data_IF_865758170001
#
_entry.id   IF_865758170001
#
_cell.length_a   1.000
_cell.length_b   1.000
_cell.length_c   1.000
_cell.angle_alpha   90.00
_cell.angle_beta   90.00
_cell.angle_gamma   90.00
#
_symmetry.space_group_name_H-M   'P 1'
#
loop_
_entity.id
_entity.type
_entity.pdbx_description
1 polymer ?
#
# COMPACT_ATOMS: atom_id res chain seq x y z
N UNK A 1 10.79 -53.50 -11.58
CA UNK A 1 12.15 -52.63 -11.91
C UNK A 1 12.88 -53.83 -11.75
N UNK A 2 13.83 -53.31 -12.43
CA UNK A 2 15.14 -53.86 -12.01
C UNK A 2 16.31 -53.53 -11.05
N UNK A 3 16.32 -54.49 -10.03
CA UNK A 3 17.51 -53.81 -8.81
C UNK A 3 18.96 -53.57 -9.51
N UNK A 4 19.48 -52.44 -9.19
CA UNK A 4 20.61 -51.93 -9.58
C UNK A 4 21.81 -53.06 -8.33
N UNK A 5 22.94 -52.55 -9.12
CA UNK A 5 24.06 -53.32 -8.35
C UNK A 5 24.37 -53.58 -6.71
N UNK A 6 24.09 -52.21 -6.67
CA UNK A 6 23.98 -51.45 -4.95
C UNK A 6 22.98 -52.30 -4.46
N UNK A 7 22.04 -52.02 -4.91
CA UNK A 7 20.46 -52.66 -3.92
C UNK A 7 20.62 -54.22 -3.99
N UNK A 8 20.82 -54.97 -4.95
CA UNK A 8 21.18 -56.42 -4.93
C UNK A 8 22.05 -57.10 -3.83
N UNK A 9 22.96 -55.83 -3.20
CA UNK A 9 24.09 -56.35 -2.37
C UNK A 9 23.12 -56.37 -0.94
N UNK A 10 22.03 -55.51 -0.56
CA UNK A 10 20.92 -55.84 0.33
C UNK A 10 19.60 -54.93 0.25
N UNK A 11 19.01 -55.66 -0.09
CA UNK A 11 17.46 -55.57 -0.26
C UNK A 11 16.65 -55.29 0.93
N UNK A 12 15.96 -53.63 1.18
CA UNK A 12 15.38 -53.62 2.07
C UNK A 12 13.66 -54.24 2.06
N UNK A 13 13.15 -54.93 2.76
CA UNK A 13 11.54 -54.87 2.35
C UNK A 13 10.83 -54.09 3.19
N UNK A 14 9.87 -53.40 2.20
CA UNK A 14 9.38 -52.34 2.15
C UNK A 14 7.89 -52.79 2.61
N UNK A 15 6.68 -52.61 3.11
CA UNK A 15 5.87 -52.87 3.79
C UNK A 15 4.53 -51.89 3.11
N UNK A 16 4.50 -50.86 2.39
CA UNK A 16 3.98 -49.65 1.70
C UNK A 16 2.98 -50.68 0.75
N UNK A 17 2.16 -50.25 1.12
CA UNK A 17 0.59 -51.21 0.46
C UNK A 17 0.32 -50.10 -0.97
N UNK A 18 0.68 -48.87 -0.62
CA UNK A 18 0.28 -47.76 -1.64
C UNK A 18 1.50 -47.87 -2.77
N UNK A 19 0.91 -47.75 -4.56
CA UNK A 19 2.04 -47.40 -5.36
C UNK A 19 2.99 -45.91 -5.08
N UNK A 20 3.68 -45.98 -5.35
CA UNK A 20 4.63 -44.84 -5.35
C UNK A 20 3.93 -43.92 -6.81
N UNK A 21 3.66 -42.57 -6.48
CA UNK A 21 2.87 -42.11 -7.22
C UNK A 21 4.70 -40.94 -8.60
N UNK A 22 5.28 -40.63 -7.51
CA UNK A 22 6.34 -39.72 -7.91
C UNK A 22 7.72 -40.31 -7.06
N UNK A 23 8.71 -39.73 -7.89
CA UNK A 23 10.05 -40.22 -7.18
C UNK A 23 10.29 -39.32 -6.30
N UNK A 24 10.64 -39.26 -4.74
CA UNK A 24 11.51 -38.28 -4.23
C UNK A 24 12.76 -37.14 -5.17
N UNK A 25 11.90 -35.80 -5.17
CA UNK A 25 12.97 -35.05 -5.59
C UNK A 25 14.50 -35.06 -5.03
N UNK A 26 15.02 -34.40 -6.02
CA UNK A 26 16.39 -34.11 -5.18
C UNK A 26 16.14 -33.04 -4.19
N UNK A 27 16.74 -33.04 -2.36
CA UNK A 27 16.47 -32.64 -1.87
C UNK A 27 17.07 -31.14 -1.84
N UNK A 28 18.00 -31.04 -2.41
CA UNK A 28 18.93 -29.52 -2.51
C UNK A 28 18.67 -28.65 -3.63
N UNK A 29 17.89 -29.66 -4.53
CA UNK A 29 17.34 -28.20 -5.62
C UNK A 29 16.82 -26.82 -4.93
N UNK A 30 15.81 -26.83 -4.24
CA UNK A 30 16.09 -25.46 -3.86
C UNK A 30 17.17 -24.11 -3.58
N UNK A 31 17.83 -25.08 -2.59
CA UNK A 31 19.33 -23.78 -2.75
C UNK A 31 20.37 -23.81 -3.92
N UNK A 32 20.29 -25.26 -4.77
CA UNK A 32 21.14 -25.14 -5.59
C UNK A 32 20.72 -24.30 -6.93
N UNK A 33 19.47 -24.44 -7.23
CA UNK A 33 18.63 -24.29 -8.75
C UNK A 33 18.28 -22.31 -8.23
N UNK A 34 18.26 -21.96 -6.80
CA UNK A 34 17.73 -20.93 -6.63
C UNK A 34 19.44 -19.58 -6.51
N UNK A 35 20.55 -20.38 -5.78
CA UNK A 35 22.07 -19.66 -6.62
C UNK A 35 22.20 -20.15 -7.83
N UNK A 36 22.36 -20.89 -8.91
CA UNK A 36 22.25 -20.70 -10.07
C UNK A 36 21.15 -19.70 -10.56
N UNK A 37 20.09 -19.33 -10.62
CA UNK A 37 19.36 -18.48 -10.91
C UNK A 37 19.70 -17.19 -10.72
N UNK A 38 20.58 -16.83 -9.78
CA UNK A 38 21.14 -15.70 -9.03
C UNK A 38 22.64 -15.60 -10.30
N UNK A 39 23.60 -16.34 -9.85
CA UNK A 39 24.83 -16.39 -11.00
C UNK A 39 24.84 -16.57 -12.19
N UNK A 40 23.72 -17.28 -12.73
CA UNK A 40 23.74 -17.46 -13.74
C UNK A 40 24.88 -18.19 -15.06
N UNK A 41 25.61 -18.99 -14.25
CA UNK A 41 27.40 -19.24 -14.12
C UNK A 41 27.24 -20.01 -15.86
N UNK A 42 28.00 -19.76 -16.43
CA UNK A 42 28.05 -20.85 -17.48
C UNK A 42 27.43 -20.47 -19.04
N UNK A 43 26.40 -19.53 -18.21
CA UNK A 43 25.47 -19.24 -20.00
C UNK A 43 26.33 -18.05 -20.52
N UNK A 44 25.95 -18.21 -21.82
CA UNK A 44 26.29 -17.06 -22.40
C UNK A 44 26.06 -15.36 -22.30
N UNK A 45 26.12 -14.60 -22.23
CA UNK A 45 25.29 -12.96 -21.80
C UNK A 45 23.78 -13.25 -23.21
N UNK A 46 24.00 -13.47 -24.00
CA UNK A 46 22.54 -13.37 -24.91
C UNK A 46 21.61 -14.28 -24.67
N UNK A 47 21.98 -15.60 -24.00
CA UNK A 47 20.99 -16.81 -23.16
C UNK A 47 20.47 -16.29 -22.12
N UNK A 48 20.93 -15.23 -21.10
CA UNK A 48 20.68 -14.97 -19.78
C UNK A 48 19.51 -14.22 -19.32
N UNK A 49 18.28 -14.67 -18.70
CA UNK A 49 17.31 -13.95 -18.16
C UNK A 49 17.45 -12.91 -17.29
N UNK A 50 16.88 -11.70 -17.25
CA UNK A 50 16.19 -10.80 -16.16
C UNK A 50 16.00 -11.50 -15.28
N UNK A 51 17.25 -11.66 -13.93
CA UNK A 51 17.11 -12.91 -13.13
C UNK A 51 18.60 -12.47 -12.19
N UNK A 52 18.38 -12.76 -10.61
CA UNK A 52 20.00 -12.55 -10.23
C UNK A 52 20.40 -11.28 -10.48
N UNK A 53 22.12 -11.68 -11.03
CA UNK A 53 23.19 -10.33 -11.37
C UNK A 53 22.41 -9.43 -12.15
N UNK A 54 22.23 -10.41 -13.42
CA UNK A 54 21.30 -9.89 -14.70
C UNK A 54 20.29 -8.17 -14.24
N UNK A 55 19.23 -9.11 -13.72
CA UNK A 55 18.16 -7.98 -13.04
C UNK A 55 18.76 -7.08 -12.20
N UNK A 56 19.64 -7.46 -11.15
CA UNK A 56 20.20 -6.42 -10.65
C UNK A 56 21.16 -5.05 -11.15
N UNK A 57 21.73 -5.74 -12.31
CA UNK A 57 22.81 -4.74 -12.92
C UNK A 57 21.66 -3.76 -13.81
N UNK A 58 20.64 -4.46 -14.37
CA UNK A 58 19.63 -3.95 -15.50
C UNK A 58 18.68 -2.74 -14.52
N UNK A 59 18.62 -3.02 -13.43
CA UNK A 59 17.50 -2.33 -12.71
C UNK A 59 18.52 -0.86 -11.99
N UNK A 60 19.50 -0.75 -12.06
CA UNK A 60 20.49 0.19 -11.78
C UNK A 60 21.41 0.72 -12.90
N UNK A 61 22.01 0.32 -14.32
CA UNK A 61 22.02 0.67 -15.35
C UNK A 61 20.89 1.26 -16.29
N UNK A 62 21.06 2.25 -17.10
CA UNK A 62 22.12 3.01 -17.46
C UNK A 62 22.15 4.25 -16.25
N UNK A 63 23.38 4.20 -15.58
CA UNK A 63 23.23 5.91 -14.70
C UNK A 63 24.30 6.86 -15.86
N UNK A 64 22.93 8.05 -15.48
CA UNK A 64 23.00 9.40 -15.80
C UNK A 64 24.02 10.31 -14.74
N UNK A 65 24.78 10.77 -15.61
CA UNK A 65 25.26 11.94 -14.88
C UNK A 65 24.30 13.15 -14.39
N UNK A 66 24.70 14.03 -13.48
CA UNK A 66 23.80 14.84 -13.13
C UNK A 66 23.56 16.06 -14.05
N UNK A 67 24.47 16.10 -14.96
CA UNK A 67 24.56 16.83 -16.27
C UNK A 67 23.98 16.40 -17.61
N UNK A 68 23.24 14.94 -17.30
CA UNK A 68 23.12 14.54 -18.72
C UNK A 68 24.10 14.52 -19.28
N UNK A 69 25.54 14.71 -19.48
CA UNK A 69 26.31 14.23 -20.58
C UNK A 69 27.12 13.82 -20.45
N UNK A 70 27.34 12.46 -19.42
CA UNK A 70 27.58 11.35 -18.93
C UNK A 70 26.50 9.51 -19.05
N UNK A 71 26.63 8.77 -19.39
CA UNK A 71 26.11 7.77 -19.43
C UNK A 71 26.41 6.66 -19.38
N UNK A 72 26.40 5.31 -18.09
CA UNK A 72 26.97 4.38 -18.01
C UNK A 72 26.53 3.53 -17.98
N UNK A 73 26.47 2.42 -19.18
CA UNK A 73 25.65 1.28 -19.57
C UNK A 73 26.63 0.28 -19.31
N UNK A 74 26.04 -0.41 -18.58
CA UNK A 74 25.83 -2.19 -18.85
C UNK A 74 26.04 -2.53 -20.05
N UNK A 75 26.70 -3.64 -20.03
CA UNK A 75 26.79 -4.24 -21.22
C UNK A 75 26.93 -5.84 -20.91
N UNK A 76 27.93 -6.22 -20.15
CA UNK A 76 27.60 -7.67 -19.52
C UNK A 76 28.34 -8.04 -18.50
N UNK A 77 28.40 -9.36 -17.78
CA UNK A 77 29.48 -9.49 -16.75
C UNK A 77 29.97 -11.00 -16.93
N UNK A 78 31.19 -11.19 -16.41
CA UNK A 78 31.43 -12.43 -16.12
C UNK A 78 31.84 -12.99 -14.91
N UNK A 79 31.79 -14.44 -14.47
CA UNK A 79 32.13 -14.79 -13.36
C UNK A 79 33.99 -15.61 -13.32
N UNK A 80 35.25 -15.08 -12.87
CA UNK A 80 35.89 -15.54 -13.67
C UNK A 80 36.66 -17.24 -12.79
N UNK A 81 36.86 -17.75 -13.20
CA UNK A 81 37.86 -19.02 -12.21
C UNK A 81 38.37 -18.70 -10.93
N UNK A 82 37.41 -19.73 -9.55
CA UNK A 82 38.07 -19.35 -8.22
C UNK A 82 39.87 -19.65 -8.37
N UNK A 83 40.39 -19.04 -7.79
CA UNK A 83 41.44 -19.01 -7.52
C UNK A 83 42.31 -20.18 -6.89
N UNK A 84 41.32 -21.01 -5.71
CA UNK A 84 41.74 -22.39 -5.06
C UNK A 84 40.24 -23.03 -5.71
N UNK A 85 40.40 -24.24 -5.53
CA UNK A 85 39.27 -24.91 -4.87
C UNK A 85 38.57 -25.04 -3.74
N UNK A 86 37.67 -26.20 -3.34
CA UNK A 86 36.83 -26.24 -2.37
C UNK A 86 37.77 -26.66 -0.93
N UNK A 87 38.74 -27.71 -1.14
CA UNK A 87 39.35 -28.14 -0.16
C UNK A 87 40.73 -27.63 0.32
N UNK A 88 41.10 -26.55 -1.26
CA UNK A 88 42.10 -25.96 -0.67
C UNK A 88 41.87 -24.39 -0.04
N UNK A 89 40.84 -23.78 -0.18
CA UNK A 89 39.90 -22.82 0.70
C UNK A 89 39.98 -23.40 2.44
N UNK A 90 39.42 -24.57 2.25
CA UNK A 90 38.87 -25.60 3.62
C UNK A 90 40.50 -25.11 4.29
N UNK A 91 41.42 -25.84 3.87
CA UNK A 91 43.03 -25.85 4.56
C UNK A 91 43.75 -24.50 4.92
N UNK A 92 43.24 -23.42 3.60
CA UNK A 92 43.71 -22.17 3.61
C UNK A 92 42.84 -21.19 4.40
N UNK A 93 41.63 -21.51 4.94
CA UNK A 93 40.96 -20.84 5.29
C UNK A 93 40.39 -19.43 4.62
N UNK A 94 40.70 -19.34 3.75
CA UNK A 94 40.06 -18.50 2.45
C UNK A 94 38.60 -18.46 2.50
N UNK A 95 37.67 -17.91 1.58
CA UNK A 95 36.67 -18.15 1.22
C UNK A 95 36.64 -18.87 -0.63
N UNK A 96 35.43 -19.36 -0.96
CA UNK A 96 35.46 -19.64 -2.14
C UNK A 96 34.87 -19.39 -2.55
N UNK A 97 35.42 -18.88 -3.85
CA UNK A 97 34.66 -17.56 -4.51
C UNK A 97 35.23 -17.26 -5.74
N UNK A 98 34.54 -16.61 -6.82
CA UNK A 98 34.96 -16.30 -8.24
C UNK A 98 35.02 -14.30 -8.48
N UNK A 99 36.06 -14.27 -9.21
CA UNK A 99 36.08 -12.48 -9.24
C UNK A 99 34.86 -12.58 -10.16
N UNK A 100 34.09 -11.31 -10.25
CA UNK A 100 32.93 -10.39 -10.61
C UNK A 100 33.88 -9.63 -11.96
N UNK A 101 33.57 -9.61 -12.87
CA UNK A 101 33.97 -8.70 -13.46
C UNK A 101 32.73 -7.95 -14.85
N UNK A 102 32.87 -7.07 -15.09
CA UNK A 102 31.62 -6.45 -15.62
C UNK A 102 32.45 -5.39 -16.78
N UNK A 103 31.46 -5.99 -17.88
CA UNK A 103 31.90 -4.67 -19.19
C UNK A 103 30.87 -4.16 -19.13
N UNK A 104 31.79 -2.41 -19.03
CA UNK A 104 30.65 -1.35 -18.62
C UNK A 104 30.71 -0.35 -19.71
N UNK A 105 30.04 0.38 -20.78
CA UNK A 105 30.02 1.70 -21.57
C UNK A 105 29.63 2.65 -20.96
N UNK A 106 31.15 3.54 -21.33
CA UNK A 106 30.80 5.20 -21.03
C UNK A 106 30.62 5.93 -22.38
N UNK A 107 29.64 6.30 -22.73
CA UNK A 107 28.89 7.09 -23.47
C UNK A 107 28.97 8.95 -23.19
N UNK A 108 30.14 9.83 -23.77
CA UNK A 108 29.97 10.95 -23.13
C UNK A 108 29.55 11.99 -24.39
N UNK A 109 28.68 12.68 -24.54
CA UNK A 109 28.23 13.86 -25.14
C UNK A 109 28.70 14.77 -25.12
N UNK A 110 28.94 15.39 -26.20
CA UNK A 110 29.13 17.05 -26.61
C UNK A 110 28.72 17.82 -25.59
N UNK A 111 29.61 18.95 -25.04
CA UNK A 111 29.14 19.68 -24.61
C UNK A 111 28.24 21.13 -25.22
N UNK A 112 28.78 21.58 -26.64
CA UNK A 112 28.25 22.57 -27.69
C UNK A 112 27.54 21.82 -28.14
N UNK A 113 26.79 20.53 -28.59
CA UNK A 113 25.64 20.24 -29.60
C UNK A 113 24.03 20.41 -28.54
N UNK A 114 23.17 21.01 -29.30
CA UNK A 114 21.80 21.02 -28.34
C UNK A 114 21.10 19.94 -29.11
N UNK A 115 21.57 18.99 -30.00
CA UNK A 115 20.95 17.43 -30.44
C UNK A 115 22.18 16.47 -29.22
N UNK A 116 22.08 15.74 -28.29
CA UNK A 116 22.85 14.49 -28.17
C UNK A 116 23.68 14.08 -28.97
N UNK A 117 24.60 14.63 -29.40
CA UNK A 117 25.68 13.94 -30.34
C UNK A 117 26.06 13.35 -29.27
N UNK A 118 27.06 12.30 -29.71
CA UNK A 118 28.00 11.33 -29.14
C UNK A 118 29.70 11.72 -29.30
N UNK A 119 30.03 12.22 -28.51
CA UNK A 119 31.17 12.28 -28.48
C UNK A 119 32.21 11.66 -28.53
N UNK A 120 32.29 10.42 -27.47
CA UNK A 120 33.21 9.56 -27.41
C UNK A 120 32.41 8.81 -26.48
N UNK A 121 33.03 6.85 -26.97
CA UNK A 121 32.51 5.80 -25.92
C UNK A 121 33.29 5.37 -25.93
N UNK A 122 33.32 4.56 -24.61
CA UNK A 122 34.20 3.87 -23.85
C UNK A 122 34.00 2.53 -23.60
N UNK A 123 34.30 1.52 -23.78
CA UNK A 123 34.29 0.39 -23.43
C UNK A 123 35.12 -0.20 -22.23
N UNK A 124 34.81 -0.79 -21.06
CA UNK A 124 35.75 -1.04 -19.99
C UNK A 124 35.56 -2.30 -19.65
N UNK A 125 36.12 -3.50 -19.06
CA UNK A 125 36.17 -4.39 -18.07
C UNK A 125 36.39 -4.04 -16.51
N UNK A 126 35.73 -3.99 -15.87
CA UNK A 126 36.07 -3.16 -14.53
C UNK A 126 35.60 -4.58 -13.66
N UNK A 127 36.68 -4.98 -12.67
CA UNK A 127 36.69 -5.81 -11.31
C UNK A 127 35.75 -5.25 -10.06
N UNK A 128 34.74 -5.74 -10.16
CA UNK A 128 33.78 -5.52 -9.15
C UNK A 128 33.71 -6.74 -7.94
N UNK A 129 34.64 -6.94 -7.27
CA UNK A 129 34.76 -7.73 -6.09
C UNK A 129 34.66 -9.25 -6.29
N UNK A 130 34.43 -9.86 -5.42
CA UNK A 130 34.50 -11.86 -5.36
C UNK A 130 33.10 -12.07 -5.10
N UNK A 131 32.38 -12.85 -5.68
CA UNK A 131 31.01 -13.75 -5.39
C UNK A 131 31.42 -15.19 -4.79
N UNK A 132 31.12 -15.28 -3.28
CA UNK A 132 31.42 -16.81 -2.97
C UNK A 132 30.25 -17.27 -4.01
N UNK A 133 30.84 -18.82 -4.45
CA UNK A 133 30.26 -19.71 -5.06
C UNK A 133 29.85 -20.76 -4.30
N UNK A 134 29.04 -21.22 -4.92
CA UNK A 134 27.88 -22.80 -3.63
C UNK A 134 28.58 -23.88 -4.60
N UNK A 135 29.07 -24.56 -3.47
CA UNK A 135 29.63 -26.24 -3.70
C UNK A 135 28.39 -27.22 -4.14
N UNK A 136 28.96 -28.00 -4.79
CA UNK A 136 28.11 -29.34 -4.91
C UNK A 136 26.87 -29.65 -3.77
N UNK A 137 27.35 -29.78 -2.58
CA UNK A 137 26.35 -29.44 -1.82
C UNK A 137 25.19 -28.93 -1.23
N UNK A 138 25.10 -27.71 -2.06
CA UNK A 138 24.94 -26.28 -1.50
C UNK A 138 25.35 -25.55 -0.47
N UNK A 139 26.59 -25.72 0.17
CA UNK A 139 26.98 -24.64 0.75
C UNK A 139 28.01 -23.98 0.29
N UNK A 140 29.01 -23.28 1.61
CA UNK A 140 29.47 -22.44 0.97
C UNK A 140 30.44 -22.50 1.90
N UNK A 141 31.81 -21.96 1.70
CA UNK A 141 33.07 -21.84 2.06
C UNK A 141 33.28 -20.57 2.26
N UNK A 142 32.94 -20.28 3.50
CA UNK A 142 33.71 -18.83 3.92
C UNK A 142 34.76 -19.20 5.31
N UNK A 143 35.75 -18.69 5.07
CA UNK A 143 37.23 -18.23 5.93
C UNK A 143 37.39 -19.76 6.04
N UNK A 144 37.26 -20.42 5.27
CA UNK A 144 37.71 -22.23 5.17
C UNK A 144 36.64 -22.91 6.18
N UNK A 145 35.40 -22.45 7.02
CA UNK A 145 34.58 -23.37 7.40
C UNK A 145 33.06 -23.41 6.22
N UNK A 146 32.76 -24.57 5.94
CA UNK A 146 31.16 -24.46 5.97
C UNK A 146 30.30 -24.35 6.26
N UNK A 147 29.55 -23.40 5.23
CA UNK A 147 27.98 -22.47 6.07
C UNK A 147 27.16 -23.07 4.88
N UNK A 148 25.94 -23.02 5.46
CA UNK A 148 24.43 -22.91 4.82
C UNK A 148 23.89 -22.18 5.13
N UNK A 149 23.24 -21.06 3.96
CA UNK A 149 22.13 -20.26 3.98
C UNK A 149 21.19 -20.65 4.59
N UNK A 150 20.01 -20.61 5.17
CA UNK A 150 18.70 -20.82 5.55
C UNK A 150 17.70 -19.85 4.42
N UNK A 151 16.77 -21.07 3.88
CA UNK A 151 16.28 -19.82 3.51
C UNK A 151 14.68 -19.22 4.49
N UNK A 152 14.23 -18.35 3.91
CA UNK A 152 13.61 -17.39 4.70
C UNK A 152 12.33 -17.65 4.54
N UNK A 153 11.51 -17.63 5.82
CA UNK A 153 9.88 -17.13 5.60
C UNK A 153 9.56 -16.27 5.91
N UNK A 154 9.27 -15.23 4.95
CA UNK A 154 8.35 -13.64 5.59
C UNK A 154 7.37 -13.23 4.98
N UNK A 155 6.64 -11.90 5.12
CA UNK A 155 5.57 -12.13 4.74
C UNK A 155 5.85 -11.30 3.34
N UNK A 156 4.71 -11.77 2.39
CA UNK A 156 4.92 -11.80 0.99
C UNK A 156 4.59 -10.20 0.87
N UNK A 157 5.15 -9.28 -0.05
CA UNK A 157 4.68 -8.67 -0.56
C UNK A 157 3.34 -7.92 -0.96
N UNK A 158 2.08 -7.04 -0.99
CA UNK A 158 1.19 -6.67 -1.14
C UNK A 158 0.46 -6.14 0.17
N UNK A 159 -0.97 -5.78 0.16
CA UNK A 159 -1.70 -5.57 1.66
C UNK A 159 -2.33 -6.15 2.45
N UNK A 160 -2.38 -6.20 4.02
CA UNK A 160 -3.21 -6.92 4.51
C UNK A 160 -3.82 -6.25 5.38
N UNK A 161 -4.78 -6.59 5.79
CA UNK A 161 -5.56 -6.11 6.65
C UNK A 161 -5.99 -7.21 7.89
N UNK A 162 -5.34 -6.44 9.29
CA UNK A 162 -5.47 -6.96 10.92
C UNK A 162 -6.32 -6.44 11.28
N UNK A 163 -6.74 -7.03 12.78
CA UNK A 163 -7.19 -6.31 14.12
C UNK A 163 -6.31 -7.06 15.14
N UNK A 164 -5.94 -6.72 16.12
CA UNK A 164 -5.44 -6.56 17.37
C UNK A 164 -5.91 -7.42 18.24
N UNK A 165 -6.84 -8.66 17.86
CA UNK A 165 -7.87 -9.36 18.72
C UNK A 165 -8.14 -8.72 20.51
N UNK A 166 -8.04 -7.16 20.10
CA UNK A 166 -8.87 -6.46 21.44
C UNK A 166 -7.71 -7.05 22.28
N UNK A 167 -6.46 -7.11 22.01
CA UNK A 167 -5.20 -7.00 23.07
C UNK A 167 -4.80 -5.57 23.19
N UNK A 168 -4.85 -4.86 22.57
CA UNK A 168 -4.07 -3.49 22.48
C UNK A 168 -4.79 -2.35 23.62
N UNK A 169 -6.19 -2.58 23.28
CA UNK A 169 -6.80 -1.56 24.89
C UNK A 169 -7.82 -2.21 25.43
N UNK A 170 -7.93 -2.11 26.72
CA UNK A 170 -8.56 -2.81 27.90
C UNK A 170 -10.12 -3.11 27.66
N UNK A 171 -10.52 -1.72 27.02
CA UNK A 171 -11.61 -2.12 26.53
C UNK A 171 -12.66 -3.40 25.71
N UNK A 172 -11.72 -4.06 25.21
CA UNK A 172 -11.43 -5.19 24.55
C UNK A 172 -12.14 -5.07 22.78
N UNK A 173 -12.24 -3.66 22.45
CA UNK A 173 -12.71 -3.05 20.70
C UNK A 173 -11.48 -4.13 20.36
N UNK A 174 -11.87 -4.29 18.92
CA UNK A 174 -11.08 -4.38 17.96
C UNK A 174 -10.37 -3.24 17.59
N UNK A 175 -8.92 -3.00 17.31
CA UNK A 175 -8.55 -2.01 16.42
C UNK A 175 -7.71 -2.53 15.11
N UNK A 176 -8.38 -2.00 14.25
CA UNK A 176 -8.45 -2.87 12.64
C UNK A 176 -7.10 -1.80 12.25
N UNK A 177 -6.47 -2.54 10.99
CA UNK A 177 -4.97 -1.97 10.50
C UNK A 177 -5.24 -2.33 9.32
N UNK A 178 -4.00 -1.84 8.06
CA UNK A 178 -3.99 -2.34 6.92
C UNK A 178 -2.08 -2.28 6.93
N UNK A 179 -1.67 -2.68 6.21
CA UNK A 179 -0.07 -2.68 6.09
C UNK A 179 0.07 -3.10 4.65
N UNK A 180 0.82 -2.08 3.97
CA UNK A 180 1.30 -2.38 2.86
C UNK A 180 2.82 -2.54 2.88
N UNK A 181 2.68 -4.01 2.45
CA UNK A 181 4.52 -4.42 2.78
C UNK A 181 5.05 -4.32 0.88
N UNK A 182 6.18 -3.74 0.57
CA UNK A 182 6.73 -3.96 -0.85
C UNK A 182 7.62 -4.88 -0.34
N UNK A 183 8.14 -5.33 -1.76
CA UNK A 183 9.14 -6.11 -2.09
C UNK A 183 10.50 -5.08 -1.65
N UNK A 184 10.71 -4.10 -1.71
CA UNK A 184 11.37 -2.92 -1.48
C UNK A 184 10.73 -1.74 -1.69
N UNK A 185 10.99 -0.64 -0.66
CA UNK A 185 10.96 0.70 -0.44
C UNK A 185 10.36 0.70 1.06
N UNK A 186 9.82 2.03 1.26
CA UNK A 186 9.41 2.14 2.73
C UNK A 186 7.92 1.29 2.89
N UNK A 187 7.38 1.20 4.29
CA UNK A 187 6.09 0.47 5.05
C UNK A 187 5.05 1.70 5.18
N UNK A 188 3.57 1.40 4.39
CA UNK A 188 2.89 1.94 5.17
C UNK A 188 1.65 1.26 5.67
N UNK A 189 1.40 2.01 7.43
CA UNK A 189 0.70 1.52 7.58
C UNK A 189 -0.16 2.34 8.46
N UNK A 190 -1.88 1.74 8.28
CA UNK A 190 -2.84 2.35 8.38
C UNK A 190 -3.28 1.89 9.63
N UNK A 191 -3.86 2.84 10.73
CA UNK A 191 -4.08 1.49 11.94
C UNK A 191 -5.32 2.88 12.50
N UNK A 192 -6.74 2.38 12.80
CA UNK A 192 -7.25 2.76 14.11
C UNK A 192 -6.64 2.52 15.27
N UNK A 193 -7.29 3.90 16.05
CA UNK A 193 -7.20 4.04 17.76
C UNK A 193 -8.48 3.80 18.33
N UNK A 194 -8.46 3.42 19.71
CA UNK A 194 -9.58 3.42 20.24
C UNK A 194 -10.38 4.34 20.41
N UNK A 195 -10.52 5.64 20.07
CA UNK A 195 -11.71 6.76 19.70
C UNK A 195 -11.73 6.83 18.22
N UNK A 196 -11.35 5.47 17.41
CA UNK A 196 -11.85 5.38 16.01
C UNK A 196 -11.81 6.24 15.21
N UNK A 197 -10.25 6.91 15.29
CA UNK A 197 -9.69 7.94 14.42
C UNK A 197 -8.78 7.05 13.49
N UNK A 198 -8.47 7.60 12.64
CA UNK A 198 -7.50 6.37 11.44
C UNK A 198 -6.13 7.19 11.05
N UNK A 199 -4.87 6.34 11.87
CA UNK A 199 -3.63 7.11 11.67
C UNK A 199 -3.15 6.32 10.47
N UNK A 200 -2.20 6.98 10.18
CA UNK A 200 -0.87 6.48 9.04
C UNK A 200 0.04 6.29 9.70
N UNK A 201 1.43 5.49 9.66
CA UNK A 201 2.64 5.43 9.84
C UNK A 201 3.11 4.85 8.82
N UNK A 202 4.48 5.57 8.30
CA UNK A 202 5.52 5.49 7.18
C UNK A 202 6.62 4.51 8.29
N UNK A 203 7.42 3.38 7.48
CA UNK A 203 8.34 2.43 8.23
C UNK A 203 8.13 2.72 9.90
N UNK A 204 6.93 2.47 10.29
CA UNK A 204 6.69 2.50 11.84
C UNK A 204 7.48 3.34 12.68
N UNK A 205 7.48 4.85 12.40
CA UNK A 205 7.52 5.92 12.97
C UNK A 205 6.55 6.72 13.61
N UNK A 206 6.24 8.03 14.24
CA UNK A 206 5.14 7.86 14.74
C UNK A 206 4.03 8.43 13.64
N UNK A 207 2.81 8.43 14.43
CA UNK A 207 1.99 8.42 13.94
C UNK A 207 1.15 9.70 13.66
N UNK A 208 0.71 9.86 12.11
CA UNK A 208 -0.07 11.13 11.28
C UNK A 208 -1.41 10.76 11.39
N UNK A 209 -2.05 11.80 11.61
CA UNK A 209 -3.69 11.33 11.09
C UNK A 209 -3.72 10.76 9.48
N UNK A 210 -4.41 9.79 8.99
CA UNK A 210 -4.71 9.67 7.73
C UNK A 210 -4.89 10.66 6.96
N UNK A 211 -5.56 11.38 7.22
CA UNK A 211 -5.88 12.73 6.56
C UNK A 211 -5.15 13.58 5.76
N UNK A 212 -3.53 13.80 6.56
CA UNK A 212 -2.24 14.07 5.84
C UNK A 212 -1.94 14.14 4.97
N UNK A 213 -1.71 12.48 4.65
CA UNK A 213 -1.48 11.70 4.01
C UNK A 213 -2.26 12.26 2.17
N UNK A 214 -3.32 11.98 2.45
CA UNK A 214 -4.73 12.38 1.96
C UNK A 214 -4.25 14.21 1.20
N UNK A 215 -4.54 14.79 1.79
CA UNK A 215 -3.78 16.31 1.41
C UNK A 215 -2.05 16.01 0.88
N UNK A 216 -1.11 15.52 1.22
CA UNK A 216 -0.36 15.50 0.39
C UNK A 216 -0.26 14.56 -1.06
N UNK A 217 -1.29 13.76 -0.88
CA UNK A 217 -1.53 13.35 -2.61
C UNK A 217 -2.54 14.57 -3.07
N UNK A 218 -2.68 15.59 -2.64
CA UNK A 218 -3.20 16.80 -3.83
C UNK A 218 -4.89 17.06 -3.15
N UNK A 219 -5.18 16.50 -2.25
CA UNK A 219 -6.84 15.83 -2.49
C UNK A 219 -7.13 16.83 -1.30
N UNK A 220 -8.37 17.82 -1.85
CA UNK A 220 -8.77 19.02 -0.34
C UNK A 220 -9.80 18.38 0.40
N UNK A 221 -10.16 18.57 1.07
CA UNK A 221 -11.23 18.52 2.82
C UNK A 221 -12.52 17.76 1.85
N UNK A 222 -13.17 18.49 0.68
CA UNK A 222 -14.58 18.31 0.32
C UNK A 222 -14.12 16.67 -0.41
N UNK A 223 -12.75 16.61 -1.38
CA UNK A 223 -12.44 15.38 -1.92
C UNK A 223 -12.76 14.45 -1.10
N UNK A 224 -12.04 14.59 -0.03
CA UNK A 224 -11.71 13.36 1.14
C UNK A 224 -13.08 12.75 1.69
N UNK A 225 -13.98 14.08 2.02
CA UNK A 225 -15.35 13.61 2.52
C UNK A 225 -16.04 12.58 1.20
N UNK A 226 -15.82 13.30 0.55
CA UNK A 226 -17.03 12.60 -0.88
C UNK A 226 -15.73 11.18 -1.13
N UNK A 227 -15.05 10.51 -1.07
CA UNK A 227 -14.77 9.42 -1.53
C UNK A 227 -15.02 8.55 -0.05
N UNK A 228 -15.37 8.77 1.11
CA UNK A 228 -15.83 8.26 2.14
C UNK A 228 -17.14 8.13 2.48
N UNK A 229 -17.75 9.11 2.20
CA UNK A 229 -19.31 9.32 2.29
C UNK A 229 -19.78 9.80 1.50
N UNK A 230 -21.51 9.34 1.54
CA UNK A 230 -22.43 9.76 0.54
C UNK A 230 -23.42 10.93 1.35
N UNK A 231 -24.04 11.50 0.73
CA UNK A 231 -24.28 13.07 1.03
C UNK A 231 -25.83 13.09 1.88
N UNK A 232 -26.27 13.60 2.24
CA UNK A 232 -28.01 14.06 2.55
C UNK A 232 -27.84 15.48 2.16
N UNK A 233 -28.94 16.01 1.14
CA UNK A 233 -29.01 16.98 0.33
C UNK A 233 -30.13 17.57 1.30
N UNK A 234 -30.21 19.05 1.95
CA UNK A 234 -30.81 19.75 2.54
C UNK A 234 -31.60 20.40 2.01
N UNK A 235 -32.67 21.30 1.61
CA UNK A 235 -33.13 22.56 1.22
C UNK A 235 -33.55 23.38 2.41
N UNK A 236 -33.39 24.59 1.90
CA UNK A 236 -33.82 25.53 2.83
C UNK A 236 -34.92 26.38 2.65
N UNK A 237 -35.86 26.18 3.53
CA UNK A 237 -36.93 26.93 3.34
C UNK A 237 -36.65 28.74 3.71
N UNK A 238 -37.87 29.24 3.58
CA UNK A 238 -38.21 30.99 4.28
C UNK A 238 -37.41 30.73 5.90
N UNK A 239 -38.01 29.70 6.77
CA UNK A 239 -38.03 29.81 8.35
C UNK A 239 -36.95 28.47 8.26
N UNK A 240 -36.45 28.17 9.66
CA UNK A 240 -35.69 27.18 10.37
C UNK A 240 -36.65 25.96 9.92
N UNK A 241 -37.85 25.95 10.54
CA UNK A 241 -39.16 25.01 10.50
C UNK A 241 -39.45 24.78 9.41
N UNK A 242 -39.17 25.04 8.34
CA UNK A 242 -39.40 24.73 6.58
C UNK A 242 -38.07 23.66 6.05
N UNK A 243 -37.18 23.43 6.69
CA UNK A 243 -36.16 22.47 6.34
C UNK A 243 -36.46 21.17 5.73
N UNK A 244 -35.93 21.04 4.44
CA UNK A 244 -36.64 19.26 3.83
C UNK A 244 -35.22 18.88 3.35
N UNK A 245 -35.29 17.64 3.84
CA UNK A 245 -34.39 16.41 3.98
C UNK A 245 -34.72 15.58 2.32
N UNK A 246 -33.74 15.99 1.62
CA UNK A 246 -33.96 14.77 0.02
C UNK A 246 -33.64 13.15 1.01
N UNK A 247 -35.09 12.23 0.99
CA UNK A 247 -35.53 11.11 1.54
C UNK A 247 -34.37 10.22 0.71
N UNK A 248 -33.74 9.24 1.37
CA UNK A 248 -33.00 7.99 1.19
C UNK A 248 -34.20 7.09 2.31
N UNK A 249 -34.71 6.30 1.72
CA UNK A 249 -35.87 5.43 2.91
C UNK A 249 -34.86 4.58 3.63
N UNK A 250 -33.89 4.01 3.17
CA UNK A 250 -33.22 2.66 3.80
C UNK A 250 -31.78 3.17 4.64
N UNK A 251 -31.51 4.63 4.68
CA UNK A 251 -30.94 5.54 5.87
C UNK A 251 -31.16 5.40 7.20
N UNK A 252 -32.64 5.78 7.02
CA UNK A 252 -33.86 5.69 8.35
C UNK A 252 -33.89 4.74 9.19
N UNK A 253 -33.10 3.39 8.80
CA UNK A 253 -33.57 2.03 9.01
C UNK A 253 -32.90 2.18 10.79
N UNK A 254 -33.89 1.66 11.68
CA UNK A 254 -33.47 1.61 13.12
C UNK A 254 -33.48 2.78 14.18
N UNK A 255 -33.26 4.14 13.16
CA UNK A 255 -33.79 5.20 13.99
C UNK A 255 -35.17 5.66 14.81
N UNK A 256 -35.13 6.57 15.43
CA UNK A 256 -35.88 6.96 16.16
C UNK A 256 -35.98 8.76 15.54
N UNK A 257 -37.12 8.99 15.17
CA UNK A 257 -37.71 10.63 15.00
C UNK A 257 -38.00 11.08 15.52
N UNK A 258 -37.97 12.07 16.24
CA UNK A 258 -38.77 13.28 17.35
C UNK A 258 -39.99 14.13 16.63
N UNK A 259 -40.62 13.35 15.23
CA UNK A 259 -41.56 14.09 14.69
C UNK A 259 -41.89 13.22 13.63
N UNK A 260 -43.25 13.12 13.46
CA UNK A 260 -44.03 12.14 12.37
C UNK A 260 -44.10 12.42 11.02
N UNK A 261 -43.66 10.75 10.38
CA UNK A 261 -43.39 10.77 9.07
C UNK A 261 -44.19 11.18 8.04
N UNK A 262 -45.02 11.80 7.29
CA UNK A 262 -46.37 11.79 6.39
C UNK A 262 -46.05 11.71 5.30
N UNK A 263 -46.85 10.77 4.43
CA UNK A 263 -46.89 10.68 3.01
C UNK A 263 -47.79 12.01 2.72
N UNK A 264 -47.41 11.99 1.20
CA UNK A 264 -47.76 13.09 -0.01
C UNK A 264 -49.67 13.79 0.61
N UNK A 265 -50.41 12.39 1.31
CA UNK A 265 -51.57 13.04 1.57
C UNK A 265 -51.80 12.91 2.96
N UNK A 266 -50.69 13.37 3.99
CA UNK A 266 -51.25 13.88 5.41
C UNK A 266 -51.37 12.50 6.22
N UNK A 267 -51.08 11.34 5.68
CA UNK A 267 -51.05 10.40 6.38
C UNK A 267 -50.21 9.80 6.88
N UNK A 268 -49.93 9.68 8.16
CA UNK A 268 -48.83 8.93 9.09
C UNK A 268 -48.27 7.88 9.13
N UNK A 269 -47.02 7.44 8.28
CA UNK A 269 -46.60 6.17 7.98
C UNK A 269 -45.44 6.00 9.19
N UNK A 270 -45.10 6.75 9.87
CA UNK A 270 -44.84 6.48 11.45
C UNK A 270 -44.55 7.80 12.49
N UNK A 271 -45.17 7.39 13.27
CA UNK A 271 -45.43 7.97 14.92
C UNK A 271 -44.06 8.63 15.39
N UNK A 272 -43.71 9.38 15.79
CA UNK A 272 -42.71 10.24 16.63
C UNK A 272 -42.86 9.39 17.80
N UNK A 273 -41.57 8.99 18.30
CA UNK A 273 -40.82 8.13 19.15
C UNK A 273 -40.90 6.50 18.64
N UNK A 274 -41.36 6.36 17.66
CA UNK A 274 -41.04 4.87 17.06
C UNK A 274 -39.88 4.80 16.34
N UNK A 275 -39.40 3.60 16.72
CA UNK A 275 -38.13 2.92 15.51
C UNK A 275 -38.54 2.57 14.60
N UNK A 276 -38.06 2.81 13.64
CA UNK A 276 -38.17 2.75 12.06
C UNK A 276 -38.09 1.20 11.85
N UNK A 277 -39.04 0.27 11.13
CA UNK A 277 -39.13 -0.66 10.40
C UNK A 277 -38.99 -0.96 9.25
N UNK A 278 -38.19 -2.17 8.93
CA UNK A 278 -38.37 -2.77 7.66
C UNK A 278 -39.26 -2.97 7.06
N UNK A 279 -40.43 -2.57 7.84
CA UNK A 279 -42.13 -2.54 6.96
C UNK A 279 -42.31 -0.92 7.12
N UNK A 280 -42.19 0.20 7.25
CA UNK A 280 -42.38 1.63 7.84
C UNK A 280 -41.42 2.13 5.84
N UNK A 281 -39.83 1.51 6.11
CA UNK A 281 -39.39 1.89 5.21
C UNK A 281 -40.44 1.12 3.50
N UNK A 282 -40.83 -0.19 3.63
CA UNK A 282 -41.37 -0.18 2.51
C UNK A 282 -42.67 0.41 1.99
N UNK A 283 -43.35 1.08 2.97
CA UNK A 283 -44.62 1.78 3.03
C UNK A 283 -43.78 3.37 2.39
N UNK A 284 -42.36 4.04 2.88
CA UNK A 284 -42.21 5.07 2.57
C UNK A 284 -41.95 4.77 0.81
N UNK A 285 -40.92 3.71 0.39
CA UNK A 285 -41.11 3.34 -0.95
C UNK A 285 -42.48 3.47 -1.71
N UNK A 286 -43.12 2.80 -1.34
CA UNK A 286 -44.25 2.62 -2.01
C UNK A 286 -45.27 3.68 -2.64
N UNK A 287 -45.18 5.26 -1.26
CA UNK A 287 -45.49 5.96 -1.49
C UNK A 287 -45.10 6.78 -2.58
N UNK A 288 -43.81 7.19 -2.97
CA UNK A 288 -42.71 7.71 -3.20
C UNK A 288 -42.38 8.60 -2.72
N UNK A 289 -42.23 8.92 -1.24
CA UNK A 289 -41.73 9.60 -0.53
C UNK A 289 -40.48 10.44 -1.18
N UNK A 290 -39.69 11.47 -1.15
CA UNK A 290 -38.42 12.04 -2.09
C UNK A 290 -37.73 12.83 -1.38
N UNK A 291 -38.86 13.52 -0.22
CA UNK A 291 -38.08 14.76 0.27
C UNK A 291 -39.28 14.86 1.80
N UNK A 292 -38.33 15.17 2.57
CA UNK A 292 -39.29 14.98 4.17
C UNK A 292 -38.83 16.27 4.88
N UNK A 293 -39.84 17.03 5.43
CA UNK A 293 -39.87 18.13 6.69
C UNK A 293 -39.21 17.43 7.97
N UNK A 294 -38.22 18.15 8.12
CA UNK A 294 -37.27 17.94 9.56
C UNK A 294 -37.19 19.20 9.98
N UNK A 295 -36.55 18.84 11.24
CA UNK A 295 -36.50 19.65 12.26
C UNK A 295 -35.20 20.59 12.35
N UNK A 296 -35.07 21.41 12.92
CA UNK A 296 -33.35 22.03 12.66
C UNK A 296 -32.42 20.89 14.03
N UNK A 297 -33.34 20.61 14.90
CA UNK A 297 -32.57 19.84 15.49
C UNK A 297 -31.98 18.29 15.22
N UNK A 298 -32.72 18.14 14.03
CA UNK A 298 -32.55 16.94 12.90
C UNK A 298 -30.91 17.09 12.46
N UNK A 299 -31.09 18.54 12.10
CA UNK A 299 -29.92 18.22 11.32
C UNK A 299 -28.72 18.57 11.95
N UNK A 300 -29.05 18.92 13.27
CA UNK A 300 -27.91 19.76 13.99
C UNK A 300 -26.89 18.41 14.42
N UNK A 301 -25.62 18.75 14.64
CA UNK A 301 -24.54 17.64 15.57
C UNK A 301 -23.97 16.82 14.09
N UNK A 302 -24.36 17.10 12.79
CA UNK A 302 -24.13 16.88 11.41
C UNK A 302 -22.91 17.22 10.55
N UNK A 303 -22.26 16.73 10.12
CA UNK A 303 -21.33 17.24 9.35
C UNK A 303 -21.53 17.71 8.01
N UNK A 304 -21.04 19.04 7.83
CA UNK A 304 -20.76 19.64 6.13
C UNK A 304 -20.28 18.86 5.24
N UNK A 305 -20.49 18.62 4.37
CA UNK A 305 -20.47 17.78 3.28
C UNK A 305 -19.09 18.90 2.36
N UNK A 306 -19.74 20.02 2.11
CA UNK A 306 -18.97 20.97 1.51
C UNK A 306 -19.21 22.77 2.29
N UNK A 307 -18.48 22.88 1.54
CA UNK A 307 -18.04 25.10 1.94
C UNK A 307 -19.45 25.13 1.64
N UNK A 308 -20.05 26.33 2.57
CA UNK A 308 -21.07 27.12 2.22
C UNK A 308 -20.69 28.27 2.22
N UNK A 309 -21.36 28.53 0.97
CA UNK A 309 -20.33 30.19 0.29
C UNK A 309 -21.77 31.04 0.21
N UNK A 310 -21.38 32.02 0.35
CA UNK A 310 -22.43 33.57 0.52
C UNK A 310 -22.46 33.09 -0.76
N UNK A 311 -23.96 33.56 -1.04
CA UNK A 311 -24.43 33.41 -3.02
C UNK A 311 -24.01 35.18 -3.08
N UNK A 312 -24.27 36.42 -2.49
CA UNK A 312 -24.05 37.32 -2.80
C UNK A 312 -22.37 38.05 -2.84
N UNK A 313 -21.93 37.53 -1.94
CA UNK A 313 -20.64 37.79 -1.71
C UNK A 313 -19.24 37.25 -1.98
N UNK A 314 -19.70 35.97 -2.19
CA UNK A 314 -18.94 35.27 -2.66
C UNK A 314 -17.56 34.44 -1.90
N UNK A 315 -17.86 34.84 -0.13
CA UNK A 315 -17.13 34.49 0.90
C UNK A 315 -17.26 33.01 1.48
N UNK A 316 -16.65 32.03 2.18
CA UNK A 316 -16.99 31.00 2.78
C UNK A 316 -17.84 31.56 3.91
N UNK A 317 -18.98 31.21 4.22
CA UNK A 317 -19.14 31.48 5.49
C UNK A 317 -19.01 30.21 6.09
N UNK A 318 -18.98 28.69 6.12
CA UNK A 318 -18.90 27.91 7.08
C UNK A 318 -17.90 26.91 6.27
N UNK A 319 -17.33 26.54 6.63
CA UNK A 319 -16.11 25.39 6.46
C UNK A 319 -16.58 23.83 6.02
N UNK A 320 -16.27 23.11 4.96
CA UNK A 320 -16.32 21.56 5.26
C UNK A 320 -16.13 21.06 6.59
N UNK A 321 -16.87 20.21 6.93
CA UNK A 321 -16.83 19.17 8.08
C UNK A 321 -17.30 19.64 8.95
N UNK A 322 -17.59 21.25 9.25
CA UNK A 322 -17.92 21.97 10.43
C UNK A 322 -19.48 21.18 10.56
N UNK A 323 -19.44 21.07 11.85
CA UNK A 323 -20.79 20.50 12.56
C UNK A 323 -21.68 21.55 12.66
N UNK A 324 -23.69 21.02 12.12
CA UNK A 324 -24.43 22.29 11.55
C UNK A 324 -24.80 21.98 12.98
N UNK A 325 -25.42 23.48 13.36
CA UNK A 325 -25.78 24.54 14.68
C UNK A 325 -26.81 24.87 13.85
N UNK A 326 -28.23 25.02 14.83
CA UNK A 326 -28.73 26.25 14.64
C UNK A 326 -28.82 27.46 14.74
N UNK A 327 -27.48 27.88 14.70
CA UNK A 327 -27.17 29.90 14.28
C UNK A 327 -26.84 29.49 12.89
N UNK A 328 -25.82 28.42 12.86
CA UNK A 328 -25.59 27.79 11.45
C UNK A 328 -26.80 28.21 10.68
N UNK A 329 -27.86 27.22 10.83
CA UNK A 329 -28.98 27.54 10.01
C UNK A 329 -29.81 28.90 9.79
N UNK A 330 -30.18 29.57 10.74
CA UNK A 330 -30.12 30.76 11.04
C UNK A 330 -29.49 31.83 9.89
N UNK A 331 -27.92 31.78 10.21
CA UNK A 331 -27.12 32.30 9.28
C UNK A 331 -27.23 32.02 7.50
N UNK A 332 -27.23 30.87 7.36
CA UNK A 332 -27.95 30.44 5.90
C UNK A 332 -28.85 30.68 5.23
N UNK A 333 -30.04 30.82 6.20
CA UNK A 333 -31.13 31.51 5.49
C UNK A 333 -30.95 33.04 5.21
N UNK A 334 -30.59 33.77 6.54
CA UNK A 334 -30.15 34.61 5.99
C UNK A 334 -29.14 35.46 4.95
N UNK A 335 -28.44 34.72 4.41
CA UNK A 335 -27.26 34.67 3.46
C UNK A 335 -27.97 34.43 1.94
N UNK A 336 -29.49 33.67 2.15
CA UNK A 336 -30.19 33.19 1.00
C UNK A 336 -29.52 31.96 0.22
N UNK A 337 -28.75 30.57 1.05
CA UNK A 337 -28.53 29.81 0.60
C UNK A 337 -29.49 28.52 0.22
N UNK A 338 -29.77 27.98 -0.60
CA UNK A 338 -31.00 27.45 -1.28
C UNK A 338 -31.12 26.21 -0.84
N UNK A 339 -29.67 25.06 -0.49
CA UNK A 339 -29.68 24.51 -0.28
C UNK A 339 -27.80 23.92 -0.05
N UNK A 340 -27.61 22.97 1.03
CA UNK A 340 -26.40 22.09 2.08
C UNK A 340 -26.60 21.02 1.86
N UNK A 341 -25.78 20.58 2.21
CA UNK A 341 -25.27 19.08 1.96
C UNK A 341 -24.26 18.88 3.51
N UNK A 342 -25.13 17.71 3.78
CA UNK A 342 -24.26 16.82 5.30
C UNK A 342 -23.19 15.74 4.74
N UNK A 343 -22.68 15.33 5.01
CA UNK A 343 -22.17 13.74 5.07
C UNK A 343 -23.46 13.14 5.55
N UNK A 344 -23.53 11.57 5.13
CA UNK A 344 -24.31 10.54 5.67
C UNK A 344 -23.08 9.59 6.93
N UNK A 345 -23.90 10.10 8.33
CA UNK A 345 -22.80 8.97 9.20
C UNK A 345 -23.95 8.05 10.12
N UNK A 346 -24.03 6.36 10.45
CA UNK A 346 -24.50 5.98 11.34
C UNK A 346 -23.34 5.50 12.20
N UNK A 347 -24.00 5.21 13.66
CA UNK A 347 -23.33 3.91 14.33
C UNK A 347 -23.43 2.50 13.83
N UNK A 348 -23.68 2.17 12.91
CA UNK A 348 -23.96 1.12 12.54
C UNK A 348 -22.88 0.09 11.50
N UNK A 349 -22.93 0.75 10.06
CA UNK A 349 -22.47 0.78 8.99
C UNK A 349 -21.75 1.74 8.20
N UNK A 350 -21.93 3.23 8.71
CA UNK A 350 -21.18 4.09 8.08
C UNK A 350 -20.73 4.87 8.98
N UNK A 351 -19.71 4.64 9.74
CA UNK A 351 -18.94 5.42 11.02
C UNK A 351 -18.46 6.83 10.53
N UNK A 352 -18.22 7.52 11.13
CA UNK A 352 -17.28 9.41 11.51
C UNK A 352 -16.36 9.06 11.18
N UNK A 353 -15.38 8.39 11.04
CA UNK A 353 -13.94 7.66 11.34
C UNK A 353 -13.46 9.05 10.43
N UNK A 354 -13.20 9.06 9.64
CA UNK A 354 -12.55 10.56 8.46
C UNK A 354 -12.69 11.72 8.69
N UNK A 355 -14.06 11.85 8.84
CA UNK A 355 -14.63 13.14 9.69
C UNK A 355 -14.01 13.35 11.08
N UNK A 356 -14.15 12.80 12.03
CA UNK A 356 -13.64 12.70 12.97
C UNK A 356 -11.68 13.01 13.28
N UNK A 357 -11.27 12.08 11.61
CA UNK A 357 -10.09 12.22 11.77
C UNK A 357 -9.09 13.98 11.39
N UNK A 358 -10.32 13.96 10.10
CA UNK A 358 -10.36 15.24 9.25
C UNK A 358 -9.91 16.50 10.65
N UNK A 359 -10.98 16.81 11.76
CA UNK A 359 -10.96 17.36 12.54
C UNK A 359 -9.91 17.85 13.92
N UNK A 360 -9.10 16.57 13.38
CA UNK A 360 -7.97 16.65 14.44
C UNK A 360 -6.30 17.41 13.80
N UNK A 361 -6.73 16.53 12.08
CA UNK A 361 -5.70 17.02 11.47
C UNK A 361 -5.12 18.97 11.34
N UNK A 362 -4.05 18.92 11.82
CA UNK A 362 -3.15 20.57 11.75
C UNK A 362 -3.27 20.93 10.99
N UNK A 363 -3.00 20.31 9.26
CA UNK A 363 -2.86 20.64 8.25
C UNK A 363 -4.18 21.35 7.11
N UNK A 364 -3.65 22.15 6.59
CA UNK A 364 -4.60 22.65 5.64
C UNK A 364 -4.83 22.68 4.19
N UNK A 365 -3.13 22.80 4.22
CA UNK A 365 -2.62 23.29 2.34
C UNK A 365 -2.18 21.56 2.09
N UNK A 366 -1.67 21.07 0.92
CA UNK A 366 -1.03 19.85 0.73
C UNK A 366 0.48 20.32 0.42
N UNK A 367 1.00 21.63 0.92
CA UNK A 367 2.60 22.00 1.44
C UNK A 367 2.52 21.61 2.65
N UNK A 368 1.66 21.83 3.26
CA UNK A 368 1.82 21.49 4.99
C UNK A 368 1.57 20.39 5.53
N UNK A 369 1.05 19.59 4.65
CA UNK A 369 1.12 17.97 5.15
C UNK A 369 2.46 17.49 4.50
N UNK A 370 2.90 18.03 3.12
CA UNK A 370 4.22 17.71 2.69
C UNK A 370 5.27 17.96 4.00
N UNK A 371 5.22 18.72 4.52
CA UNK A 371 5.86 19.25 5.51
C UNK A 371 5.94 18.82 6.93
N UNK A 372 5.07 18.11 7.20
CA UNK A 372 4.79 17.64 8.56
C UNK A 372 5.07 15.96 8.07
N UNK A 373 4.99 15.15 6.93
CA UNK A 373 5.72 14.22 6.58
C UNK A 373 6.90 14.06 6.84
N UNK A 374 7.83 15.25 6.15
CA UNK A 374 9.18 15.54 6.16
C UNK A 374 9.86 15.45 7.36
N UNK A 375 8.72 16.39 8.51
CA UNK A 375 9.54 16.67 9.81
C UNK A 375 9.64 15.22 10.76
N UNK A 376 8.44 14.75 10.55
CA UNK A 376 8.30 13.20 10.81
C UNK A 376 9.50 12.08 10.45
N UNK A 377 10.10 12.32 9.03
CA UNK A 377 11.38 11.32 8.60
C UNK A 377 12.65 12.02 8.61
N UNK A 378 12.35 13.20 8.78
CA UNK A 378 13.65 13.83 8.91
C UNK A 378 13.72 15.05 10.64
N UNK A 379 13.50 14.36 11.87
CA UNK A 379 13.62 15.52 12.39
C UNK A 379 14.73 16.21 12.60
N UNK A 380 14.42 17.29 12.84
CA UNK A 380 15.42 18.50 12.79
C UNK A 380 15.62 19.19 11.86
N UNK A 381 15.99 18.74 10.70
CA UNK A 381 16.03 19.73 9.07
C UNK A 381 15.31 20.45 8.91
N UNK A 382 15.68 21.63 8.61
CA UNK A 382 14.57 22.49 8.12
C UNK A 382 13.65 22.03 6.78
N UNK A 383 12.42 22.16 6.63
CA UNK A 383 11.34 21.81 5.45
C UNK A 383 11.70 22.80 4.13
N UNK A 384 12.14 22.58 3.40
CA UNK A 384 11.95 23.18 1.84
C UNK A 384 10.84 22.69 0.94
N UNK A 385 10.12 23.57 0.54
CA UNK A 385 8.90 22.86 -0.59
C UNK A 385 9.73 21.82 -1.37
N UNK A 386 10.49 22.16 -2.00
CA UNK A 386 11.19 21.26 -3.02
C UNK A 386 11.60 19.53 -2.13
N UNK A 387 11.71 19.93 -0.81
CA UNK A 387 13.10 18.77 -0.37
C UNK A 387 11.63 17.96 0.02
N UNK A 388 10.53 18.28 0.30
CA UNK A 388 9.36 17.79 0.66
C UNK A 388 8.45 17.21 -0.44
N UNK A 389 8.60 17.56 -1.67
CA UNK A 389 8.20 17.23 -2.22
C UNK A 389 8.66 16.33 -3.12
N UNK A 390 10.19 16.07 -3.28
CA UNK A 390 10.96 14.98 -3.32
C UNK A 390 10.80 13.93 -2.64
N UNK A 391 11.09 14.05 -0.92
CA UNK A 391 10.98 13.14 -0.41
C UNK A 391 9.86 12.41 -0.26
N UNK A 392 8.70 12.63 -0.46
CA UNK A 392 7.36 12.64 -0.98
C UNK A 392 7.15 11.49 -1.81
N UNK A 393 7.80 12.17 -2.94
CA UNK A 393 7.62 11.34 -4.65
C UNK A 393 8.36 10.21 -4.24
N UNK A 394 9.60 10.36 -3.83
CA UNK A 394 10.91 9.25 -3.50
C UNK A 394 11.01 8.20 -2.58
N UNK A 395 9.25 8.42 -1.55
CA UNK A 395 8.87 7.42 -1.01
C UNK A 395 7.93 6.03 -1.21
N UNK A 396 7.29 6.74 -2.78
CA UNK A 396 6.00 5.70 -2.86
C UNK A 396 5.89 5.40 -4.46
N UNK A 397 6.48 6.33 -5.25
CA UNK A 397 6.12 6.83 -6.69
C UNK A 397 7.46 6.76 -7.25
N UNK A 398 8.42 6.80 -6.86
CA UNK A 398 9.56 6.00 -7.35
C UNK A 398 10.19 5.25 -7.97
N UNK A 399 10.29 4.75 -9.14
CA UNK A 399 10.44 2.97 -9.59
C UNK A 399 11.69 2.97 -9.34
N UNK A 400 13.00 3.58 -8.53
CA UNK A 400 13.96 3.30 -8.37
C UNK A 400 14.46 3.04 -6.92
N UNK A 401 13.26 3.44 -6.31
CA UNK A 401 13.06 3.46 -4.60
C UNK A 401 12.07 2.51 -4.12
N UNK A 402 11.04 2.19 -4.62
CA UNK A 402 9.75 1.63 -4.53
C UNK A 402 9.37 0.67 -5.27
N UNK A 403 8.86 -0.70 -4.98
CA UNK A 403 8.66 -1.45 -5.74
C UNK A 403 7.72 -2.95 -5.50
N UNK A 404 6.72 -2.78 -5.56
CA UNK A 404 5.77 -4.48 -4.95
C UNK A 404 6.11 -5.81 -5.43
N UNK A 405 7.31 -5.53 -6.54
CA UNK A 405 6.77 -6.88 -7.28
C UNK A 405 5.50 -7.03 -8.21
N UNK A 406 5.95 -8.45 -9.02
CA UNK A 406 4.67 -9.10 -9.68
C UNK A 406 4.14 -9.31 -8.76
N UNK A 407 4.49 -10.40 -7.91
CA UNK A 407 3.77 -11.40 -6.90
C UNK A 407 2.90 -10.31 -5.94
N UNK A 408 3.82 -9.03 -5.53
CA UNK A 408 3.02 -7.81 -4.32
C UNK A 408 2.01 -7.32 -5.19
N UNK A 409 1.93 -6.88 -6.36
CA UNK A 409 1.02 -6.04 -7.06
C UNK A 409 -0.17 -7.27 -7.82
N UNK A 410 -0.07 -8.35 -7.82
CA UNK A 410 -0.80 -9.39 -7.95
C UNK A 410 -1.49 -9.95 -6.83
N UNK A 411 -1.09 -9.62 -5.73
CA UNK A 411 -1.89 -10.13 -4.48
C UNK A 411 -2.56 -8.66 -3.59
N UNK A 412 -1.92 -7.52 -4.15
CA UNK A 412 -2.39 -6.60 -3.80
C UNK A 412 -4.06 -6.22 -5.08
N UNK A 413 -3.58 -6.43 -5.92
CA UNK A 413 -4.60 -6.13 -6.33
C UNK A 413 -6.11 -7.30 -6.61
N UNK A 414 -5.93 -8.09 -5.59
CA UNK A 414 -6.55 -9.24 -5.97
C UNK A 414 -7.29 -8.91 -4.13
N UNK A 415 -6.54 -8.16 -3.44
CA UNK A 415 -6.86 -8.04 -1.89
C UNK A 415 -7.96 -7.20 -2.20
N UNK A 416 -8.04 -5.91 -2.95
CA UNK A 416 -8.41 -5.15 -3.20
C UNK A 416 -9.74 -5.18 -4.24
N UNK A 417 -9.81 -6.57 -4.16
CA UNK A 417 -11.28 -6.95 -5.60
C UNK A 417 -11.30 -6.14 -6.80
N UNK A 418 -9.85 -5.58 -7.20
CA UNK A 418 -9.63 -5.52 -8.85
C UNK A 418 -9.50 -7.22 -9.24
N UNK A 419 -9.94 -6.66 -10.96
CA UNK A 419 -9.61 -8.01 -11.84
C UNK A 419 -8.09 -7.76 -12.21
N UNK A 420 -7.25 -7.32 -12.31
CA UNK A 420 -6.37 -7.05 -13.05
C UNK A 420 -5.05 -7.68 -11.77
N UNK A 421 -4.48 -8.87 -12.64
CA UNK A 421 -3.32 -9.40 -11.49
C UNK A 421 -2.08 -8.58 -12.02
N UNK A 422 -1.58 -7.85 -12.86
CA UNK A 422 -0.41 -7.37 -12.99
C UNK A 422 -0.83 -5.50 -12.96
N UNK A 423 0.23 -4.94 -12.93
CA UNK A 423 0.29 -3.01 -12.94
C UNK A 423 1.72 -2.89 -12.81
N UNK A 424 1.70 -1.45 -12.20
CA UNK A 424 3.18 -0.98 -12.07
C UNK A 424 3.54 -1.28 -10.64
N UNK A 425 4.77 -1.29 -10.35
CA UNK A 425 5.51 -1.76 -8.97
C UNK A 425 5.27 -0.59 -7.81
N UNK A 426 5.63 0.49 -8.11
CA UNK A 426 4.84 1.78 -7.63
C UNK A 426 3.86 1.86 -6.94
N UNK A 427 3.19 2.80 -5.77
CA UNK A 427 2.12 2.94 -5.69
C UNK A 427 1.45 3.98 -6.42
N UNK A 428 0.33 3.80 -6.70
CA UNK A 428 -0.76 4.64 -7.16
C UNK A 428 -1.57 5.49 -6.31
N UNK A 429 -2.28 6.72 -6.37
CA UNK A 429 -2.57 7.20 -5.63
C UNK A 429 -4.24 6.90 -5.36
N UNK A 430 -5.09 5.98 -6.24
CA UNK A 430 -5.76 5.45 -6.09
C UNK A 430 -5.31 3.74 -5.06
N UNK A 431 -3.94 3.42 -5.56
CA UNK A 431 -4.06 1.72 -4.14
C UNK A 431 -4.22 2.79 -3.08
N UNK A 432 -3.38 3.71 -2.52
CA UNK A 432 -3.29 3.90 -1.13
C UNK A 432 -5.17 4.81 -0.88
N UNK A 433 -5.96 5.70 -1.67
CA UNK A 433 -6.97 5.33 -1.20
C UNK A 433 -7.65 4.19 -0.92
N UNK A 434 -7.97 3.20 -1.91
CA UNK A 434 -8.64 1.68 -2.13
C UNK A 434 -8.50 1.35 -0.95
N UNK A 435 -6.90 1.30 -0.08
CA UNK A 435 -6.48 0.33 0.87
C UNK A 435 -7.21 1.47 2.25
N UNK A 436 -7.04 2.34 2.24
CA UNK A 436 -7.97 3.23 3.10
C UNK A 436 -9.50 2.88 3.05
N UNK A 437 -10.29 3.12 2.04
CA UNK A 437 -11.18 3.09 1.89
C UNK A 437 -11.70 1.46 2.70
N UNK A 438 -10.64 0.08 2.13
CA UNK A 438 -11.26 -1.14 2.60
C UNK A 438 -11.09 -1.04 4.11
N UNK A 439 -9.74 -0.63 4.35
CA UNK A 439 -9.88 -0.69 6.10
C UNK A 439 -11.16 0.03 6.89
N UNK A 440 -11.76 1.19 6.18
CA UNK A 440 -13.02 1.86 6.86
C UNK A 440 -13.98 0.72 6.41
N UNK A 441 -14.26 0.00 5.46
CA UNK A 441 -15.03 -0.85 4.89
C UNK A 441 -15.23 -1.70 6.37
N UNK A 442 -13.76 -2.50 6.13
CA UNK A 442 -13.67 -3.41 7.17
C UNK A 442 -14.15 -3.33 8.50
N UNK A 443 -13.92 -1.87 9.13
CA UNK A 443 -14.20 -1.39 10.75
C UNK A 443 -15.90 -0.74 10.90
N UNK A 444 -16.74 -0.52 9.39
CA UNK A 444 -17.62 -0.35 9.23
C UNK A 444 -18.96 -2.33 8.85
N UNK A 445 -17.80 -3.27 9.14
CA UNK A 445 -18.74 -4.67 8.76
C UNK A 445 -18.23 -5.08 7.76
N UNK A 446 -18.21 -4.34 6.59
CA UNK A 446 -17.69 -5.10 4.87
C UNK A 446 -16.60 -5.11 5.33
N UNK A 447 -16.21 -6.81 5.12
CA UNK A 447 -15.39 -7.91 4.83
C UNK A 447 -14.52 -8.03 5.83
N UNK A 448 -13.80 -8.73 5.53
CA UNK A 448 -12.87 -9.63 6.61
C UNK A 448 -11.35 -9.19 6.78
N UNK A 449 -10.86 -9.62 7.75
CA UNK A 449 -9.12 -9.60 7.98
C UNK A 449 -8.40 -10.88 7.66
N UNK A 450 -7.71 -10.44 7.13
CA UNK A 450 -6.25 -11.48 6.49
C UNK A 450 -5.98 -12.14 7.93
N UNK A 451 -5.37 -13.51 7.87
CA UNK A 451 -4.91 -14.57 8.33
C UNK A 451 -2.94 -14.37 8.06
N UNK A 452 -2.87 -13.46 9.01
CA UNK A 452 -1.40 -13.56 8.37
C UNK A 452 -0.03 -14.87 8.39
N UNK A 453 -0.71 -15.47 8.83
CA UNK A 453 -0.12 -16.97 9.49
C UNK A 453 -0.83 -17.51 8.51
N UNK A 454 -1.42 -17.52 7.15
CA UNK A 454 -1.45 -18.12 6.45
C UNK A 454 -0.24 -18.75 5.28
N UNK A 455 -0.34 -19.75 4.78
CA UNK A 455 1.01 -20.10 4.14
C UNK A 455 0.99 -18.85 2.53
N UNK A 456 -0.11 -19.22 1.90
CA UNK A 456 -0.31 -18.15 0.94
C UNK A 456 -0.07 -16.54 1.17
N UNK A 457 -0.16 -16.07 2.45
CA UNK A 457 0.61 -14.36 2.69
C UNK A 457 1.96 -14.93 3.29
N UNK A 458 2.38 -16.01 3.34
CA UNK A 458 4.51 -15.84 3.39
C UNK A 458 5.04 -16.50 2.58
N UNK A 459 6.11 -16.52 1.85
CA UNK A 459 7.04 -16.48 0.86
C UNK A 459 8.54 -16.81 1.35
N UNK A 460 8.93 -17.90 0.69
CA UNK A 460 10.50 -18.23 0.96
C UNK A 460 11.05 -17.60 0.45
N UNK A 461 12.40 -17.06 0.71
CA UNK A 461 13.48 -16.52 0.36
C UNK A 461 14.82 -17.37 0.48
N UNK A 462 14.91 -17.95 -0.68
CA UNK A 462 15.75 -19.04 -0.63
C UNK A 462 17.56 -17.66 -0.88
N UNK A 463 18.45 -18.34 -0.80
CA UNK A 463 20.07 -17.50 -1.19
C UNK A 463 20.09 -16.84 -2.18
N UNK A 464 19.27 -17.16 -3.27
CA UNK A 464 19.87 -16.70 -4.74
C UNK A 464 19.27 -15.03 -4.83
N UNK A 465 17.90 -15.16 -3.79
CA UNK A 465 17.17 -13.67 -3.52
C UNK A 465 17.83 -12.85 -2.95
N UNK A 466 18.44 -13.41 -1.76
CA UNK A 466 19.21 -12.83 -0.53
C UNK A 466 20.18 -12.15 -1.19
N UNK A 467 20.69 -12.64 -1.67
CA UNK A 467 22.31 -12.78 -2.63
C UNK A 467 21.95 -11.40 -3.40
N UNK A 468 21.25 -11.52 -4.14
CA UNK A 468 20.56 -10.36 -5.58
C UNK A 468 20.36 -8.87 -4.77
N UNK A 469 19.49 -9.00 -3.13
CA UNK A 469 18.92 -7.69 -2.59
C UNK A 469 20.30 -7.54 -2.26
N UNK A 470 21.03 -7.94 -1.41
CA UNK A 470 22.30 -7.46 -1.02
C UNK A 470 23.47 -6.69 -1.85
N UNK A 471 23.48 -7.43 -3.15
CA UNK A 471 24.39 -7.18 -4.19
C UNK A 471 23.69 -5.84 -4.55
N UNK A 472 22.44 -5.59 -4.73
CA UNK A 472 21.45 -4.40 -5.14
C UNK A 472 21.79 -3.28 -4.17
N UNK A 473 21.62 -3.15 -3.52
CA UNK A 473 22.20 -2.40 -2.27
C UNK A 473 23.58 -2.10 -1.83
N UNK A 474 24.66 -2.97 -2.53
CA UNK A 474 26.08 -2.82 -2.80
C UNK A 474 26.30 -1.85 -4.03
N UNK A 475 25.16 -2.00 -5.21
CA UNK A 475 25.24 -1.05 -6.27
C UNK A 475 24.85 0.60 -6.34
N UNK A 476 23.70 0.66 -5.30
CA UNK A 476 22.79 1.92 -5.04
C UNK A 476 24.01 2.72 -4.00
#
# INVERSE_FOLDING_TARGET
MAYSYTEKKRIRKDFSKLPTAMDIPYLLSTQIDSYRQFTQAGLAPDVRQDVGLQAAFKSVFPIVSYSGKAILEFVSYELGKPVFDVKECQLRGTTYSASLRVRVRLILYDKESTTQAIKDIKEQEVYMGEIPLMTDSGTFVINGTERVVVSQLHRSPGVFFDHDRGKTHSSGKLLYSARIIPYRGSWLDFEFDPKDLVYVRIDRRRKLPATVLLRALDFTAEQILSMFFENNSYRVGKSVEELMLELVPSRLRGEVLNFDVKDKKGEVIVESGRRITARHIRQMEKAKLQELQVSAEFASGQSLAKDIVNPETGEILFECNSLVTPEMLDAMIAAGVDSFETIYTNDLDCGPFVSETLRIDSTTSRLDALVEIYRMMRPGEPPTKDSAENLFGNLFFSQERYDLSAVGRMKFNRRLGREETTGEGVLSVDDIVDVLKTLVGIRNGFGTVDDIDHLGNRRIRSVGEMAENQFRVGLV
#
